data_IF_396860693428
#
_entry.id   IF_396860693428
#
_cell.length_a   1.000
_cell.length_b   1.000
_cell.length_c   1.000
_cell.angle_alpha   90.00
_cell.angle_beta   90.00
_cell.angle_gamma   90.00
#
_symmetry.space_group_name_H-M   'P 1'
#
loop_
_entity.id
_entity.type
_entity.pdbx_description
1 polymer ?
#
# COMPACT_ATOMS: atom_id res chain seq x y z
N UNK A 1 -31.29 3.08 -13.32
CA UNK A 1 -30.26 2.30 -12.72
C UNK A 1 -28.98 2.29 -13.66
N UNK A 2 -28.05 2.51 -12.73
CA UNK A 2 -26.75 2.81 -13.57
C UNK A 2 -25.90 1.38 -13.61
N UNK A 3 -25.12 2.00 -14.92
CA UNK A 3 -24.43 0.51 -15.52
C UNK A 3 -23.63 -0.44 -14.18
N UNK A 4 -23.19 0.02 -13.67
CA UNK A 4 -22.78 -0.49 -12.06
C UNK A 4 -23.81 -1.51 -11.04
N UNK A 5 -25.19 -0.93 -10.93
CA UNK A 5 -25.63 -1.13 -10.37
C UNK A 5 -26.16 -2.60 -10.95
N UNK A 6 -26.22 -2.43 -12.33
CA UNK A 6 -26.64 -3.70 -13.19
C UNK A 6 -25.76 -4.79 -13.04
N UNK A 7 -24.49 -4.61 -12.67
CA UNK A 7 -23.60 -5.73 -13.34
C UNK A 7 -22.94 -6.11 -11.30
N UNK A 8 -23.04 -5.31 -9.99
CA UNK A 8 -23.34 -5.67 -9.09
C UNK A 8 -24.51 -6.57 -9.04
N UNK A 9 -25.35 -6.43 -9.43
CA UNK A 9 -26.73 -7.57 -9.61
C UNK A 9 -26.47 -8.49 -10.16
N UNK A 10 -25.72 -8.69 -11.06
CA UNK A 10 -25.76 -9.54 -12.20
C UNK A 10 -24.46 -10.78 -11.58
N UNK A 11 -23.10 -10.19 -11.38
CA UNK A 11 -22.06 -10.97 -10.58
C UNK A 11 -21.96 -11.07 -8.79
N UNK A 12 -23.01 -10.03 -8.22
CA UNK A 12 -22.59 -10.20 -7.04
C UNK A 12 -24.63 -10.41 -6.16
N UNK A 13 -25.25 -11.35 -6.60
CA UNK A 13 -26.71 -11.42 -6.96
C UNK A 13 -27.02 -11.40 -5.01
N UNK A 14 -26.05 -11.69 -4.16
CA UNK A 14 -25.98 -12.13 -2.63
C UNK A 14 -25.67 -10.52 -1.79
N UNK A 15 -25.36 -9.63 -2.63
CA UNK A 15 -24.19 -8.92 -2.34
C UNK A 15 -22.78 -8.92 -2.01
N UNK A 16 -21.92 -8.25 -2.00
CA UNK A 16 -20.48 -8.34 -1.37
C UNK A 16 -20.17 -8.88 -0.24
N UNK A 17 -19.14 -9.71 -0.28
CA UNK A 17 -18.47 -9.85 1.44
C UNK A 17 -17.42 -9.09 1.68
N UNK A 18 -17.62 -8.61 2.82
CA UNK A 18 -16.47 -7.61 3.52
C UNK A 18 -15.79 -8.65 4.61
N UNK A 19 -14.23 -8.17 4.14
CA UNK A 19 -13.09 -8.64 4.95
C UNK A 19 -12.07 -7.70 5.42
N UNK A 20 -11.76 -8.19 6.83
CA UNK A 20 -10.70 -6.99 7.68
C UNK A 20 -9.58 -7.37 6.94
N UNK A 21 -8.73 -6.53 6.96
CA UNK A 21 -7.25 -6.91 6.16
C UNK A 21 -6.55 -7.56 7.07
N UNK A 22 -6.59 -7.64 8.06
CA UNK A 22 -5.88 -8.39 9.35
C UNK A 22 -6.15 -10.00 8.59
N UNK A 23 -7.23 -10.26 7.83
CA UNK A 23 -7.75 -11.55 7.84
C UNK A 23 -7.24 -12.02 6.57
N UNK A 24 -6.47 -10.99 5.38
CA UNK A 24 -6.36 -11.21 4.06
C UNK A 24 -4.72 -11.45 3.97
N UNK A 25 -3.95 -10.53 5.12
CA UNK A 25 -2.83 -10.65 5.15
C UNK A 25 -1.91 -10.03 6.20
N UNK A 26 -0.80 -9.11 5.90
CA UNK A 26 0.55 -8.65 6.93
C UNK A 26 0.85 -7.49 6.34
N UNK A 27 1.29 -6.79 7.29
CA UNK A 27 1.77 -5.69 6.83
C UNK A 27 3.42 -5.56 7.68
N UNK A 28 3.88 -4.73 6.49
CA UNK A 28 5.67 -4.66 6.78
C UNK A 28 5.52 -3.24 6.69
N UNK A 29 7.08 -2.96 7.43
CA UNK A 29 7.77 -1.85 7.38
C UNK A 29 8.22 -1.58 6.01
N UNK A 30 9.04 -0.21 6.08
CA UNK A 30 9.78 0.40 5.10
C UNK A 30 11.11 0.17 5.63
N UNK A 31 12.23 0.93 4.61
CA UNK A 31 13.71 0.53 5.31
C UNK A 31 13.66 0.93 6.93
N UNK A 32 14.82 0.11 7.50
CA UNK A 32 14.88 0.87 9.10
C UNK A 32 16.50 0.56 9.14
N UNK A 33 16.82 1.39 10.13
CA UNK A 33 18.26 1.83 10.12
C UNK A 33 19.47 2.54 9.27
N UNK A 34 18.46 3.49 8.13
CA UNK A 34 19.92 4.01 7.38
C UNK A 34 19.52 5.65 7.77
N UNK A 35 20.82 5.93 7.45
CA UNK A 35 21.03 7.62 7.35
C UNK A 35 20.81 8.14 6.54
N UNK A 36 21.34 9.41 6.24
CA UNK A 36 21.15 10.41 5.12
C UNK A 36 22.04 9.75 4.14
N UNK A 37 23.37 9.20 4.86
CA UNK A 37 24.47 9.03 3.73
C UNK A 37 24.34 7.87 2.50
N UNK A 38 23.21 6.78 3.25
CA UNK A 38 23.18 5.76 3.03
C UNK A 38 22.13 5.67 1.39
N UNK A 39 22.06 7.20 0.95
CA UNK A 39 21.49 7.33 -0.35
C UNK A 39 21.87 8.21 -0.96
N UNK A 40 23.29 8.53 -0.70
CA UNK A 40 24.12 9.33 -1.51
C UNK A 40 24.75 8.45 -2.42
N UNK A 41 25.17 7.01 -2.51
CA UNK A 41 25.60 6.35 -3.32
C UNK A 41 25.63 5.04 -2.96
N UNK A 42 23.92 4.74 -3.10
CA UNK A 42 22.79 3.55 -3.06
C UNK A 42 23.31 2.59 -4.31
N UNK A 43 23.48 1.16 -4.01
CA UNK A 43 23.42 0.50 -4.91
C UNK A 43 22.39 -0.21 -5.42
N UNK A 44 21.23 -0.21 -4.76
CA UNK A 44 19.61 -0.69 -4.30
C UNK A 44 18.53 0.50 -4.77
N UNK A 45 17.72 -0.26 -5.45
CA UNK A 45 16.78 0.97 -5.82
C UNK A 45 15.32 0.88 -4.72
N UNK A 46 15.09 2.11 -4.16
CA UNK A 46 14.19 2.57 -3.66
C UNK A 46 13.09 3.58 -3.62
N UNK A 47 11.80 2.78 -3.60
CA UNK A 47 10.44 3.82 -3.86
C UNK A 47 10.64 4.67 -2.60
N UNK A 48 10.64 5.98 -2.88
CA UNK A 48 10.29 7.14 -2.44
C UNK A 48 8.71 7.54 -1.76
N UNK A 49 8.56 7.89 -0.75
CA UNK A 49 7.21 8.82 -0.25
C UNK A 49 6.50 9.55 -1.15
N UNK A 50 7.53 10.30 -2.16
CA UNK A 50 6.22 11.13 -3.36
C UNK A 50 5.80 10.19 -4.29
N UNK A 51 6.81 9.06 -4.48
CA UNK A 51 6.41 7.94 -5.46
C UNK A 51 5.13 7.35 -5.13
N UNK A 52 4.50 6.43 -3.66
CA UNK A 52 3.12 6.43 -3.63
C UNK A 52 2.69 7.38 -3.36
N UNK A 53 2.61 8.30 -2.96
CA UNK A 53 1.45 9.40 -2.97
C UNK A 53 0.78 9.68 -4.20
N UNK A 54 1.84 10.12 -5.15
CA UNK A 54 1.62 10.34 -6.31
C UNK A 54 0.92 9.73 -7.16
N UNK A 55 1.12 8.49 -7.06
CA UNK A 55 1.02 7.14 -7.91
C UNK A 55 0.13 6.06 -7.87
N UNK A 56 -1.32 6.11 -8.44
CA UNK A 56 -2.25 4.92 -7.70
C UNK A 56 -1.38 3.43 -7.83
N UNK A 57 -0.70 3.56 -9.37
CA UNK A 57 0.03 2.34 -9.77
C UNK A 57 1.28 2.86 -9.40
N UNK A 58 2.24 1.85 -8.61
CA UNK A 58 3.65 2.73 -8.49
C UNK A 58 4.79 3.12 -9.61
N UNK A 59 5.21 4.02 -9.76
CA UNK A 59 6.14 4.09 -10.92
C UNK A 59 7.42 3.34 -10.36
N UNK A 60 7.83 2.51 -11.30
CA UNK A 60 9.09 1.49 -11.46
C UNK A 60 10.11 2.00 -12.15
N UNK A 61 9.97 3.21 -13.08
CA UNK A 61 11.36 4.21 -13.99
C UNK A 61 11.75 5.15 -12.76
N UNK A 62 12.76 4.88 -12.20
CA UNK A 62 13.55 5.30 -10.59
C UNK A 62 14.61 5.34 -11.03
N UNK A 63 15.10 6.50 -10.40
CA UNK A 63 16.53 5.85 -10.12
C UNK A 63 17.41 6.96 -8.88
N UNK A 64 15.76 6.72 -8.12
CA UNK A 64 16.44 6.67 -6.16
C UNK A 64 16.89 5.36 -5.45
N UNK A 65 18.48 5.81 -5.41
CA UNK A 65 19.35 4.58 -4.25
C UNK A 65 19.30 4.31 -2.67
N UNK A 66 19.73 3.51 -2.74
CA UNK A 66 20.00 3.38 -1.26
C UNK A 66 20.74 2.45 -0.63
N UNK A 67 21.74 2.40 -0.48
CA UNK A 67 22.77 1.87 0.13
C UNK A 67 22.64 0.47 1.10
N UNK A 68 22.59 -0.52 0.49
CA UNK A 68 22.08 -2.09 0.71
C UNK A 68 23.49 -2.98 1.21
N UNK A 69 24.26 -3.24 2.80
CA UNK A 69 24.99 -3.90 2.87
C UNK A 69 25.03 -5.41 2.52
N UNK A 70 26.11 -6.65 2.33
CA UNK A 70 26.02 -7.78 2.17
C UNK A 70 25.51 -8.54 3.25
N UNK A 71 24.88 -9.14 3.33
CA UNK A 71 23.80 -9.66 4.46
C UNK A 71 22.61 -9.32 5.42
N UNK A 72 22.33 -7.62 4.92
CA UNK A 72 21.79 -6.56 5.79
C UNK A 72 19.76 -7.15 5.29
N UNK A 73 19.50 -7.98 6.12
CA UNK A 73 17.82 -7.56 6.30
C UNK A 73 17.18 -6.66 6.37
N UNK A 74 16.82 -6.38 5.19
CA UNK A 74 15.25 -5.50 4.84
C UNK A 74 13.96 -6.19 4.37
N UNK A 75 12.81 -5.40 4.13
CA UNK A 75 11.68 -5.79 3.59
C UNK A 75 12.03 -5.35 2.06
N UNK A 76 11.72 -6.37 0.83
CA UNK A 76 11.30 -5.91 0.01
C UNK A 76 10.13 -6.06 -0.69
N UNK A 77 9.82 -5.44 -1.49
CA UNK A 77 8.44 -5.11 -2.47
C UNK A 77 8.04 -6.42 -3.16
N UNK A 78 6.87 -6.62 -3.76
CA UNK A 78 6.68 -7.99 -4.61
C UNK A 78 5.60 -7.35 -5.38
N UNK A 79 4.89 -7.88 -6.61
CA UNK A 79 4.20 -7.45 -7.28
C UNK A 79 3.11 -8.08 -6.88
N UNK A 80 2.36 -6.56 -6.70
CA UNK A 80 0.62 -7.36 -5.97
C UNK A 80 0.49 -6.51 -4.17
N UNK A 81 1.06 -6.14 -3.82
CA UNK A 81 2.03 -5.32 -2.52
C UNK A 81 1.15 -4.28 -2.42
N UNK A 82 0.37 -3.80 -1.44
CA UNK A 82 -0.47 -2.32 -1.73
C UNK A 82 0.51 -1.49 -0.66
N UNK A 83 1.13 -0.37 -0.68
CA UNK A 83 1.76 0.64 -0.22
C UNK A 83 1.25 1.65 0.41
N UNK A 84 1.18 2.22 1.32
CA UNK A 84 0.70 3.66 1.91
C UNK A 84 1.89 4.30 3.02
N UNK A 85 1.76 5.55 2.70
CA UNK A 85 2.22 6.35 3.30
C UNK A 85 1.69 6.59 4.74
N UNK A 86 2.77 6.60 5.68
CA UNK A 86 2.52 6.32 6.64
C UNK A 86 2.20 7.65 7.96
N UNK A 87 2.56 8.89 7.08
CA UNK A 87 2.59 9.94 7.99
C UNK A 87 2.08 11.02 6.96
N UNK A 88 1.30 12.11 7.59
CA UNK A 88 1.05 12.99 6.82
C UNK A 88 0.70 14.11 7.65
N UNK A 89 0.62 15.70 7.60
CA UNK A 89 0.55 17.18 8.00
C UNK A 89 -0.89 17.11 8.41
N UNK A 90 -1.71 16.03 7.16
CA UNK A 90 -3.23 16.33 7.21
C UNK A 90 -4.01 14.63 7.75
N UNK A 91 -4.76 14.12 8.53
CA UNK A 91 -5.12 13.25 8.64
C UNK A 91 -5.75 12.61 7.13
N UNK A 92 -6.22 13.21 6.70
CA UNK A 92 -7.19 13.20 5.17
C UNK A 92 -6.28 12.84 4.10
N UNK A 93 -4.58 12.74 4.02
CA UNK A 93 -4.04 12.83 3.11
C UNK A 93 -3.21 11.24 4.29
N UNK A 94 -2.85 10.86 5.08
CA UNK A 94 -2.58 9.89 5.79
C UNK A 94 -3.02 8.50 5.06
N UNK A 95 -2.32 7.93 4.96
CA UNK A 95 -1.92 6.19 4.17
C UNK A 95 -2.92 6.41 2.46
N UNK A 96 -2.07 7.17 2.28
CA UNK A 96 -2.14 7.40 0.58
C UNK A 96 -1.91 6.11 0.17
N UNK A 97 -2.27 5.17 -0.97
CA UNK A 97 -2.25 4.05 -1.36
C UNK A 97 -1.69 4.17 -3.20
N UNK A 98 -0.46 3.24 -3.03
CA UNK A 98 -0.14 2.51 -4.24
C UNK A 98 0.46 1.38 -4.41
N UNK A 99 0.10 0.78 -5.73
CA UNK A 99 0.24 -0.80 -5.84
C UNK A 99 1.25 -0.90 -6.74
N UNK A 100 1.89 -2.28 -7.00
CA UNK A 100 2.44 -3.06 -7.72
C UNK A 100 1.94 -3.23 -9.30
N UNK A 101 1.14 -2.65 -9.62
CA UNK A 101 0.56 -3.69 -11.02
C UNK A 101 1.70 -4.16 -12.06
N UNK A 102 2.60 -3.76 -12.07
CA UNK A 102 3.55 -4.55 -12.71
C UNK A 102 4.96 -5.42 -12.27
N UNK A 103 5.06 -6.35 -13.34
CA UNK A 103 5.76 -7.32 -12.15
C UNK A 103 7.61 -6.89 -12.75
N UNK A 104 8.36 -7.25 -12.26
CA UNK A 104 9.72 -6.93 -11.89
C UNK A 104 10.55 -8.07 -10.92
N UNK A 105 11.99 -8.09 -11.29
CA UNK A 105 12.96 -9.11 -11.42
C UNK A 105 13.79 -8.56 -10.15
N UNK A 106 13.95 -6.82 -10.59
CA UNK A 106 14.80 -5.73 -9.52
C UNK A 106 14.09 -6.17 -8.40
N UNK A 107 15.02 -6.07 -7.11
CA UNK A 107 14.35 -5.62 -5.68
C UNK A 107 14.70 -4.57 -5.53
N UNK A 108 13.65 -4.05 -5.11
CA UNK A 108 12.51 -2.78 -4.35
C UNK A 108 12.23 -2.53 -3.36
N UNK A 109 13.01 -1.73 -2.53
CA UNK A 109 13.16 -0.91 -0.98
C UNK A 109 12.15 -0.09 -0.92
N UNK A 110 11.55 0.32 0.08
CA UNK A 110 10.71 1.47 0.12
C UNK A 110 10.88 2.26 1.46
N UNK A 111 10.56 3.56 0.82
CA UNK A 111 10.44 4.68 2.45
C UNK A 111 10.56 4.04 3.34
N UNK A 112 11.13 4.94 4.67
CA UNK A 112 10.85 4.14 5.91
C UNK A 112 9.35 4.99 6.22
N UNK A 113 9.53 6.22 6.19
CA UNK A 113 7.95 6.73 6.26
C UNK A 113 6.89 5.90 5.52
N UNK A 114 7.20 5.22 4.78
CA UNK A 114 5.97 4.23 4.18
C UNK A 114 5.84 2.87 4.55
N UNK A 115 4.88 1.82 4.62
CA UNK A 115 4.66 0.49 5.01
C UNK A 115 3.36 0.23 3.78
N UNK A 116 3.26 -0.90 3.89
CA UNK A 116 2.83 -2.22 2.64
C UNK A 116 2.41 -3.53 4.02
N UNK A 117 1.34 -3.50 2.64
CA UNK A 117 0.14 -4.92 3.23
C UNK A 117 0.15 -5.77 1.82
N UNK A 118 0.59 -6.81 2.53
CA UNK A 118 1.00 -8.03 1.65
C UNK A 118 -0.19 -9.12 1.29
N UNK A 119 -0.44 -9.60 1.03
CA UNK A 119 -2.03 -10.55 1.11
C UNK A 119 -1.60 -11.92 0.77
N UNK A 120 -1.55 -12.61 1.66
CA UNK A 120 -1.60 -14.29 1.70
C UNK A 120 -1.65 -15.03 0.39
N UNK A 121 -3.48 -14.93 0.10
CA UNK A 121 -3.26 -15.34 -1.25
C UNK A 121 -3.40 -14.26 -2.35
N UNK A 122 -2.49 -13.63 -3.22
CA UNK A 122 -2.58 -13.02 -4.46
C UNK A 122 -4.09 -13.25 -4.86
N UNK A 123 -4.30 -14.04 -5.66
CA UNK A 123 -5.37 -13.71 -6.30
C UNK A 123 -6.96 -13.66 -5.67
N UNK A 124 -7.01 -13.62 -4.53
CA UNK A 124 -8.07 -12.80 -4.24
C UNK A 124 -8.25 -11.52 -4.77
N UNK A 125 -7.72 -10.51 -4.89
CA UNK A 125 -7.27 -9.10 -5.31
C UNK A 125 -6.61 -9.00 -6.24
N UNK A 126 -7.05 -8.34 -7.67
CA UNK A 126 -6.65 -7.88 -8.64
C UNK A 126 -5.80 -6.52 -8.36
N UNK A 127 -4.39 -6.49 -8.44
CA UNK A 127 -3.49 -5.26 -8.08
C UNK A 127 -4.18 -3.87 -9.03
N UNK A 128 -4.65 -4.26 -10.56
CA UNK A 128 -5.06 -3.48 -11.12
C UNK A 128 -6.54 -2.49 -10.85
N UNK A 129 -7.43 -3.57 -9.50
CA UNK A 129 -8.01 -3.18 -9.15
C UNK A 129 -8.57 -2.14 -7.94
N UNK A 130 -7.28 -3.43 -7.09
CA UNK A 130 -6.93 -2.56 -5.70
C UNK A 130 -6.12 -1.21 -5.83
N UNK A 131 -5.61 -1.04 -6.78
CA UNK A 131 -4.96 0.91 -7.13
C UNK A 131 -6.45 1.70 -7.04
N UNK A 132 -7.43 1.02 -7.44
CA UNK A 132 -8.51 2.02 -7.42
C UNK A 132 -9.30 1.95 -5.91
N UNK A 133 -9.68 0.43 -5.49
CA UNK A 133 -9.90 0.33 -4.08
C UNK A 133 -9.59 0.71 -2.99
N UNK A 134 -8.08 0.61 -3.01
CA UNK A 134 -7.79 1.86 -1.58
C UNK A 134 -7.33 3.13 -1.68
N UNK A 135 -8.09 3.79 -3.15
CA UNK A 135 -8.21 5.06 -2.96
C UNK A 135 -9.61 5.50 -3.45
N UNK A 136 -10.77 4.43 -3.20
CA UNK A 136 -12.30 4.53 -3.27
C UNK A 136 -12.19 5.60 -1.72
N UNK A 137 -13.50 6.58 -1.43
CA UNK A 137 -13.68 7.40 -0.66
C UNK A 137 -14.29 6.72 0.67
N UNK A 138 -15.15 5.43 0.63
CA UNK A 138 -14.87 4.60 1.73
C UNK A 138 -14.17 4.05 2.37
N UNK A 139 -13.18 3.60 1.14
CA UNK A 139 -11.76 2.91 2.05
C UNK A 139 -10.76 4.27 2.79
N UNK A 140 -10.85 4.80 2.19
CA UNK A 140 -9.91 6.19 2.33
C UNK A 140 -10.61 7.20 3.60
N UNK A 141 -11.77 6.56 4.21
CA UNK A 141 -12.34 6.61 5.06
C UNK A 141 -12.18 6.24 6.19
N UNK A 142 -12.02 4.76 6.33
CA UNK A 142 -11.96 4.21 7.40
C UNK A 142 -10.44 4.33 7.41
N UNK A 143 -9.45 4.48 6.60
CA UNK A 143 -7.72 4.75 6.78
C UNK A 143 -7.66 6.06 7.30
N UNK A 144 -8.18 7.12 7.12
CA UNK A 144 -8.08 8.11 7.68
C UNK A 144 -8.37 7.98 9.15
N UNK A 145 -8.94 7.19 9.93
CA UNK A 145 -9.42 6.91 11.08
C UNK A 145 -8.87 6.11 11.70
N UNK A 146 -7.45 5.77 11.26
CA UNK A 146 -6.35 4.80 11.79
C UNK A 146 -5.96 5.76 12.10
N UNK A 147 -5.42 6.81 11.71
CA UNK A 147 -4.36 7.84 12.34
C UNK A 147 -4.74 9.17 13.46
N UNK A 148 -3.73 9.31 13.80
CA UNK A 148 -3.60 9.42 15.06
C UNK A 148 -2.46 10.53 15.28
N UNK A 149 -2.48 11.86 16.25
CA UNK A 149 -1.67 13.23 15.99
C UNK A 149 -2.34 14.32 16.40
N UNK A 150 -0.71 15.16 16.17
CA UNK A 150 -1.76 16.80 16.56
C UNK A 150 -1.73 17.52 15.59
N UNK A 151 -0.32 17.95 14.85
CA UNK A 151 0.56 18.73 14.29
C UNK A 151 1.22 17.62 12.75
N UNK A 152 1.89 16.02 13.09
CA UNK A 152 1.71 15.22 12.60
C UNK A 152 0.95 14.09 12.62
N UNK A 153 0.10 13.47 11.68
CA UNK A 153 -0.44 12.18 11.83
C UNK A 153 -0.08 11.10 11.29
N UNK A 154 -0.11 9.91 12.22
CA UNK A 154 0.68 8.54 11.79
C UNK A 154 -0.54 7.35 11.89
N UNK A 155 -0.41 6.54 10.69
CA UNK A 155 -1.08 5.96 10.60
C UNK A 155 -0.55 4.18 11.23
N UNK A 156 -1.50 3.90 12.44
CA UNK A 156 -1.69 2.85 12.96
C UNK A 156 -1.70 1.18 12.41
N UNK A 157 -0.84 0.70 12.30
CA UNK A 157 -0.40 -0.81 11.28
C UNK A 157 -1.30 -1.45 12.21
N UNK A 158 -1.68 -1.77 13.27
CA UNK A 158 -2.64 -2.22 13.99
C UNK A 158 -3.94 -2.08 13.98
N UNK A 159 -4.14 -0.53 13.77
CA UNK A 159 -6.00 -0.11 13.32
C UNK A 159 -5.96 -0.73 11.65
N UNK A 160 -4.95 -0.38 11.19
CA UNK A 160 -5.12 -0.94 9.77
C UNK A 160 -5.38 -2.12 9.41
N UNK A 161 -5.64 -3.23 10.47
CA UNK A 161 -6.20 -4.78 10.37
C UNK A 161 -7.13 -4.90 10.22
N UNK A 162 -8.09 -3.66 10.91
CA UNK A 162 -9.69 -3.61 11.24
C UNK A 162 -10.58 -2.62 9.84
N UNK A 163 -9.46 -2.29 9.00
CA UNK A 163 -10.24 -1.72 8.11
C UNK A 163 -10.77 -3.06 6.89
N UNK A 164 -11.99 -2.61 6.53
CA UNK A 164 -12.55 -3.72 5.78
C UNK A 164 -13.00 -3.31 4.22
N UNK A 165 -12.50 -4.47 3.44
CA UNK A 165 -12.61 -3.78 2.37
C UNK A 165 -13.48 -5.17 1.24
N UNK A 166 -14.00 -4.66 0.14
CA UNK A 166 -15.27 -5.44 -0.08
C UNK A 166 -14.16 -6.68 -0.85
N UNK A 167 -14.73 -7.66 -1.16
CA UNK A 167 -14.26 -8.78 -2.25
C UNK A 167 -15.25 -9.18 -2.83
N UNK A 168 -15.03 -8.98 -4.75
CA UNK A 168 -16.04 -9.73 -5.46
C UNK A 168 -16.16 -11.23 -5.24
N UNK A 169 -17.20 -11.46 -5.30
CA UNK A 169 -17.54 -13.25 -5.40
C UNK A 169 -16.60 -13.63 -6.88
N UNK A 170 -15.73 -14.67 -6.68
CA UNK A 170 -14.83 -15.26 -7.27
C UNK A 170 -15.76 -16.14 -8.39
#
# INVERSE_FOLDING_TARGET
MSKLEELIKEFCPNGVDYKKLGELGKFYGGLSGKSKNDFTNGNEKFITYKNVYANPSLNLDIEDRVKINPGERQNTLQYGDIIFTGSSETPDECGFSSVITTKTSEKLYLNSFCFFFRLDNQSILLPDFAKHLFRAESIRYQIGKTASGVTRYNVSKDKMKQVQIPLPAL
#
